data_IF_905737615108
#
_entry.id   IF_905737615108
#
_cell.length_a   1.000
_cell.length_b   1.000
_cell.length_c   1.000
_cell.angle_alpha   90.00
_cell.angle_beta   90.00
_cell.angle_gamma   90.00
#
_symmetry.space_group_name_H-M   'P 1'
#
loop_
_entity.id
_entity.type
_entity.pdbx_description
1 polymer ?
#
# COMPACT_ATOMS: atom_id res chain seq x y z
N UNK A 1 81.60 10.90 -8.83
CA UNK A 1 81.06 8.99 -8.21
C UNK A 1 80.27 9.83 -7.27
N UNK A 2 78.85 8.67 -7.13
CA UNK A 2 77.85 9.23 -6.02
C UNK A 2 76.39 9.80 -6.66
N UNK A 3 75.74 8.78 -7.49
CA UNK A 3 74.71 9.16 -7.21
C UNK A 3 73.72 7.51 -7.82
N UNK A 4 73.55 6.71 -6.86
CA UNK A 4 73.11 5.35 -6.45
C UNK A 4 72.01 4.55 -5.46
N UNK A 5 72.30 5.75 -4.64
CA UNK A 5 71.47 5.82 -3.55
C UNK A 5 70.05 5.96 -3.18
N UNK A 6 69.61 7.15 -3.98
CA UNK A 6 67.98 7.37 -4.27
C UNK A 6 66.63 6.72 -4.85
N UNK A 7 66.92 5.83 -5.50
CA UNK A 7 66.39 4.87 -6.68
C UNK A 7 65.49 3.24 -6.00
N UNK A 8 65.86 3.33 -4.63
CA UNK A 8 65.96 1.87 -3.96
C UNK A 8 64.86 1.73 -2.61
N UNK A 9 64.80 3.06 -2.27
CA UNK A 9 63.77 3.37 -0.84
C UNK A 9 62.43 3.98 -1.58
N UNK A 10 62.26 4.30 -2.81
CA UNK A 10 61.02 4.66 -3.04
C UNK A 10 60.24 3.09 -3.54
N UNK A 11 60.60 2.02 -3.96
CA UNK A 11 59.95 0.85 -4.37
C UNK A 11 59.26 0.42 -3.12
N UNK A 12 59.94 0.57 -2.02
CA UNK A 12 59.87 -0.21 -0.50
C UNK A 12 58.07 0.39 -0.37
N UNK A 13 58.05 1.66 0.37
CA UNK A 13 57.22 2.34 0.49
C UNK A 13 55.95 1.96 -0.35
N UNK A 14 56.04 2.31 -1.61
CA UNK A 14 55.15 2.14 -3.02
C UNK A 14 54.71 1.00 -2.62
N UNK A 15 55.06 -0.07 -2.05
CA UNK A 15 54.62 -1.77 -2.21
C UNK A 15 53.63 -1.71 -0.91
N UNK A 16 54.53 -0.90 0.80
CA UNK A 16 53.76 -1.12 1.45
C UNK A 16 52.74 -0.46 1.51
N UNK A 17 52.64 0.78 1.22
CA UNK A 17 51.33 1.76 0.95
C UNK A 17 49.92 1.29 0.10
N UNK A 18 50.60 0.35 -1.23
CA UNK A 18 49.20 -0.33 -1.83
C UNK A 18 49.20 -1.53 -1.11
N UNK A 19 49.94 -2.62 -0.12
CA UNK A 19 49.50 -3.59 0.71
C UNK A 19 48.37 -2.59 2.04
N UNK A 20 48.43 -2.17 2.49
CA UNK A 20 47.60 -0.97 3.61
C UNK A 20 46.08 -0.54 2.56
N UNK A 21 46.52 -0.02 1.82
CA UNK A 21 45.31 0.54 0.70
C UNK A 21 44.62 -0.82 0.41
N UNK A 22 45.29 -1.64 -0.10
CA UNK A 22 44.28 -3.11 -0.36
C UNK A 22 43.62 -3.54 0.89
N UNK A 23 44.36 -3.67 2.09
CA UNK A 23 43.79 -4.25 3.25
C UNK A 23 42.65 -3.25 3.54
N UNK A 24 42.11 -1.81 3.65
CA UNK A 24 41.85 -1.00 4.14
C UNK A 24 40.23 -0.92 3.11
N UNK A 25 40.79 -0.99 1.87
CA UNK A 25 39.52 -1.21 0.83
C UNK A 25 38.72 -2.69 1.33
N UNK A 26 39.37 -3.87 1.26
CA UNK A 26 38.87 -5.26 1.90
C UNK A 26 38.06 -5.07 3.08
N UNK A 27 38.69 -4.48 4.22
CA UNK A 27 37.85 -4.34 5.28
C UNK A 27 36.77 -3.37 5.06
N UNK A 28 36.52 -2.13 4.50
CA UNK A 28 35.54 -1.28 4.30
C UNK A 28 34.19 -2.36 3.58
N UNK A 29 34.92 -2.57 1.86
CA UNK A 29 33.93 -3.32 1.10
C UNK A 29 33.40 -4.47 1.74
N UNK A 30 34.21 -4.84 2.88
CA UNK A 30 33.50 -6.20 3.49
C UNK A 30 32.65 -5.87 4.46
N UNK A 31 32.71 -4.77 5.11
CA UNK A 31 32.30 -4.02 6.11
C UNK A 31 30.53 -3.22 5.68
N UNK A 32 30.66 -2.70 4.54
CA UNK A 32 29.65 -2.36 3.61
C UNK A 32 28.34 -3.89 3.42
N UNK A 33 29.46 -4.96 2.93
CA UNK A 33 28.25 -5.91 1.97
C UNK A 33 28.01 -6.22 3.72
N UNK A 34 28.77 -6.64 4.52
CA UNK A 34 28.51 -7.40 6.22
C UNK A 34 26.78 -6.33 6.30
N UNK A 35 26.74 -5.07 6.30
CA UNK A 35 25.79 -4.35 6.90
C UNK A 35 24.62 -4.69 5.65
N UNK A 36 25.02 -4.71 4.31
CA UNK A 36 23.85 -4.76 3.44
C UNK A 36 23.30 -5.75 3.23
N UNK A 37 24.00 -7.12 4.06
CA UNK A 37 23.36 -8.38 4.04
C UNK A 37 22.40 -8.15 4.78
N UNK A 38 22.92 -7.73 6.54
CA UNK A 38 22.13 -7.82 7.46
C UNK A 38 21.13 -7.35 7.10
N UNK A 39 20.81 -5.56 6.57
CA UNK A 39 19.69 -5.14 6.45
C UNK A 39 18.25 -5.86 5.72
N UNK A 40 19.30 -6.54 4.68
CA UNK A 40 18.13 -7.07 3.85
C UNK A 40 17.88 -8.67 4.67
N UNK A 41 18.24 -9.45 5.51
CA UNK A 41 18.13 -10.89 6.68
C UNK A 41 17.81 -10.50 7.49
N UNK A 42 18.07 -9.21 8.44
CA UNK A 42 17.46 -9.29 9.65
C UNK A 42 16.18 -9.34 9.34
N UNK A 43 14.89 -10.35 10.63
CA UNK A 43 13.40 -10.15 10.16
C UNK A 43 12.98 -8.96 11.08
N UNK A 44 12.23 -8.25 10.83
CA UNK A 44 11.53 -7.28 11.15
C UNK A 44 10.92 -7.72 12.66
N UNK A 45 10.93 -6.97 13.51
CA UNK A 45 10.42 -6.91 15.04
C UNK A 45 8.75 -6.65 15.39
N UNK A 46 8.38 -7.67 15.79
CA UNK A 46 6.83 -7.58 16.41
C UNK A 46 6.52 -6.95 17.36
N UNK A 47 5.84 -5.74 17.44
CA UNK A 47 5.74 -5.11 18.47
C UNK A 47 4.13 -4.74 18.59
N UNK A 48 3.43 -5.07 20.01
CA UNK A 48 1.98 -4.67 20.05
C UNK A 48 1.89 -3.71 21.09
N UNK A 49 1.20 -2.55 20.41
CA UNK A 49 0.48 -1.14 21.30
C UNK A 49 -1.05 -1.04 20.89
N UNK A 50 -1.88 -0.97 22.07
CA UNK A 50 -3.10 -0.72 22.36
C UNK A 50 -3.88 -1.75 21.03
N UNK A 51 -3.56 -2.86 21.50
CA UNK A 51 -4.10 -4.36 20.63
C UNK A 51 -3.61 -4.15 18.72
N UNK A 52 -2.92 -3.01 18.44
CA UNK A 52 -2.13 -2.91 17.08
C UNK A 52 -1.34 -3.90 17.27
N UNK A 53 -0.22 -4.64 15.65
CA UNK A 53 0.15 -5.26 15.43
C UNK A 53 0.85 -4.53 14.84
N UNK A 54 2.12 -3.76 14.85
CA UNK A 54 3.29 -3.34 14.41
C UNK A 54 4.41 -4.13 14.11
N UNK A 55 5.30 -4.04 13.05
CA UNK A 55 6.24 -4.92 12.89
C UNK A 55 7.44 -3.41 12.35
N UNK A 56 8.75 -3.69 12.85
CA UNK A 56 9.82 -2.59 12.93
C UNK A 56 10.87 -3.19 12.29
N UNK A 57 11.62 -2.40 11.35
CA UNK A 57 12.60 -2.58 10.68
C UNK A 57 13.45 -1.72 10.48
N UNK A 58 14.03 -1.88 9.25
CA UNK A 58 15.16 -0.67 8.46
C UNK A 58 14.73 -1.11 7.03
N UNK A 59 15.38 0.08 6.53
CA UNK A 59 14.57 0.00 4.97
C UNK A 59 15.80 -0.75 4.59
N UNK A 60 16.07 -1.24 3.46
CA UNK A 60 16.87 -1.72 2.20
C UNK A 60 17.99 -0.79 2.03
N UNK A 61 19.36 -1.47 1.65
CA UNK A 61 20.14 -0.53 2.04
C UNK A 61 20.51 0.76 1.26
N UNK A 62 20.80 1.71 1.33
CA UNK A 62 21.11 2.88 0.66
C UNK A 62 22.16 3.66 1.11
N UNK A 63 22.79 4.11 -0.25
CA UNK A 63 24.62 4.79 -0.23
C UNK A 63 23.98 6.13 -0.19
N UNK A 64 23.10 6.36 0.13
CA UNK A 64 22.83 8.11 0.17
C UNK A 64 22.45 8.45 1.89
N UNK A 65 23.11 9.25 2.47
CA UNK A 65 23.39 10.05 3.68
C UNK A 65 22.15 10.23 4.07
N UNK A 66 20.82 10.90 3.65
CA UNK A 66 19.45 11.03 3.56
C UNK A 66 18.27 10.41 2.54
N UNK A 67 16.80 10.23 3.38
CA UNK A 67 15.89 9.73 3.18
C UNK A 67 14.83 9.60 3.47
N UNK A 68 13.57 9.24 2.75
CA UNK A 68 12.11 8.89 2.96
C UNK A 68 12.51 7.75 4.52
N UNK A 69 11.92 7.18 5.33
CA UNK A 69 12.28 5.99 5.88
C UNK A 69 10.54 5.43 4.69
N UNK A 70 10.76 3.76 5.63
CA UNK A 70 9.53 3.29 4.67
C UNK A 70 8.08 2.92 5.58
N UNK A 71 7.32 2.54 4.78
CA UNK A 71 5.86 2.42 5.40
C UNK A 71 5.02 1.54 4.91
N UNK A 72 5.17 0.00 5.06
CA UNK A 72 4.40 -1.02 4.37
C UNK A 72 2.94 -0.72 4.91
N UNK A 73 2.34 -0.68 3.50
CA UNK A 73 0.86 -0.77 3.61
C UNK A 73 -0.07 -1.51 2.68
N UNK A 74 -0.68 -2.47 3.30
CA UNK A 74 -1.38 -3.16 2.28
C UNK A 74 -0.84 -3.90 1.04
N UNK A 75 0.26 -4.66 1.55
CA UNK A 75 1.47 -5.27 0.68
C UNK A 75 2.43 -4.31 -0.09
N UNK A 76 1.79 -2.91 -0.22
CA UNK A 76 2.56 -1.74 -0.71
C UNK A 76 4.11 -1.39 0.07
N UNK A 77 5.14 -0.61 0.02
CA UNK A 77 6.13 -0.16 0.19
C UNK A 77 5.89 1.51 0.14
N UNK A 78 5.73 1.55 1.04
CA UNK A 78 5.45 3.33 0.93
C UNK A 78 6.95 4.33 1.57
N UNK A 79 7.23 5.43 0.84
CA UNK A 79 8.03 6.26 1.70
C UNK A 79 7.20 7.15 2.05
N UNK A 80 7.75 7.36 3.56
CA UNK A 80 7.54 8.36 4.26
C UNK A 80 7.45 9.57 3.90
N UNK A 81 6.78 10.60 4.68
CA UNK A 81 6.80 11.98 4.34
C UNK A 81 8.48 12.14 5.12
N UNK A 82 8.60 11.66 6.00
CA UNK A 82 9.89 12.36 6.77
C UNK A 82 11.02 11.68 6.22
N UNK A 83 11.87 12.60 6.51
CA UNK A 83 13.44 12.13 5.72
C UNK A 83 14.17 12.08 7.04
N UNK A 84 15.10 10.86 7.21
CA UNK A 84 16.27 10.59 8.14
C UNK A 84 16.99 10.57 7.87
N UNK A 85 18.27 11.25 8.76
CA UNK A 85 19.82 11.23 8.45
C UNK A 85 20.32 9.67 8.30
N UNK A 86 21.24 9.34 7.44
CA UNK A 86 22.18 8.41 7.31
C UNK A 86 21.43 7.36 6.77
N UNK A 87 22.45 6.41 6.74
CA UNK A 87 22.21 5.34 5.18
C UNK A 87 21.13 4.20 5.56
N UNK A 88 20.93 3.97 7.51
CA UNK A 88 19.47 3.27 7.95
C UNK A 88 18.47 4.17 8.44
N UNK A 89 17.19 3.97 7.41
CA UNK A 89 16.45 4.11 7.66
C UNK A 89 15.04 3.51 8.59
N UNK A 90 14.23 4.44 9.41
CA UNK A 90 13.13 3.26 9.61
C UNK A 90 12.40 2.63 8.81
N UNK A 91 11.62 1.61 8.77
CA UNK A 91 10.76 0.30 8.13
C UNK A 91 9.65 0.44 9.50
N UNK A 92 8.56 0.40 8.89
CA UNK A 92 7.03 0.41 9.85
C UNK A 92 6.40 -0.56 8.65
N UNK A 93 5.53 -1.92 9.41
CA UNK A 93 5.04 -2.68 8.64
C UNK A 93 3.57 -3.12 9.30
N UNK A 94 2.85 -2.35 8.83
CA UNK A 94 1.27 -2.68 9.68
C UNK A 94 0.74 -3.80 9.36
N UNK A 95 0.64 -4.97 10.35
CA UNK A 95 0.15 -5.99 9.90
C UNK A 95 -1.76 -6.21 10.22
N UNK A 96 -1.75 -5.25 11.32
CA UNK A 96 -3.08 -6.07 11.66
C UNK A 96 -3.82 -4.46 12.94
N UNK A 97 -4.76 -4.11 12.01
CA UNK A 97 -5.15 -2.46 12.93
C UNK A 97 -6.34 -3.10 13.26
N UNK A 98 -7.15 -3.22 14.67
CA UNK A 98 -8.12 -3.56 15.82
C UNK A 98 -8.40 -2.14 15.51
N UNK A 99 -10.05 -1.82 15.47
CA UNK A 99 -9.68 -0.82 16.29
C UNK A 99 -11.13 -1.79 17.49
N UNK A 100 -10.46 -1.33 18.63
CA UNK A 100 -10.83 -1.59 20.10
C UNK A 100 -11.39 -0.44 20.60
N UNK A 101 -11.70 -0.61 22.00
CA UNK A 101 -12.17 0.43 22.82
C UNK A 101 -10.76 0.81 23.93
N UNK A 102 -9.80 -0.08 23.57
CA UNK A 102 -8.17 0.67 23.87
C UNK A 102 -8.01 2.12 23.15
N UNK A 103 -7.72 1.22 21.92
CA UNK A 103 -7.43 2.63 20.43
C UNK A 103 -8.53 3.79 20.25
N UNK A 104 -10.17 3.55 20.94
CA UNK A 104 -10.47 4.31 20.84
C UNK A 104 -10.16 5.19 22.22
N UNK A 105 -10.18 4.69 23.50
CA UNK A 105 -9.67 5.42 24.99
C UNK A 105 -8.25 5.87 24.55
N UNK A 106 -7.69 5.43 23.91
CA UNK A 106 -6.14 5.75 23.34
C UNK A 106 -5.90 6.93 22.88
N UNK A 107 -6.90 7.32 21.39
CA UNK A 107 -6.88 8.71 20.52
C UNK A 107 -7.74 9.75 20.96
N UNK A 108 -8.76 9.17 21.92
CA UNK A 108 -9.63 9.92 22.66
C UNK A 108 -9.34 10.66 23.92
N UNK A 109 -8.45 9.72 24.48
CA UNK A 109 -8.29 9.86 25.78
C UNK A 109 -7.75 11.36 26.45
N UNK A 110 -8.08 12.04 27.48
CA UNK A 110 -7.73 13.05 28.03
C UNK A 110 -5.89 12.93 27.79
N UNK A 111 -5.45 12.08 27.73
CA UNK A 111 -3.54 12.36 28.33
C UNK A 111 -2.94 12.06 26.65
N UNK A 112 -2.91 12.92 25.50
CA UNK A 112 -2.69 12.42 24.23
C UNK A 112 -1.26 11.99 24.35
N UNK A 113 -0.32 12.95 25.47
CA UNK A 113 0.80 12.94 25.89
C UNK A 113 1.49 11.50 26.52
N UNK A 114 0.60 11.09 26.59
CA UNK A 114 0.99 9.54 27.86
C UNK A 114 1.12 8.30 26.68
N UNK A 115 -0.20 8.57 25.53
CA UNK A 115 -0.29 7.26 24.81
C UNK A 115 1.10 8.09 23.83
N UNK A 116 1.24 9.34 23.02
CA UNK A 116 2.37 8.93 22.35
C UNK A 116 4.04 8.39 22.97
N UNK A 117 3.52 8.93 24.30
CA UNK A 117 5.13 8.04 25.01
C UNK A 117 5.23 6.53 25.13
N UNK A 118 4.14 6.11 25.63
CA UNK A 118 3.98 4.43 25.29
C UNK A 118 3.95 4.00 23.92
N UNK A 119 3.63 4.53 22.96
CA UNK A 119 3.99 4.34 21.45
C UNK A 119 5.49 4.62 21.31
N UNK A 120 5.94 5.77 21.57
CA UNK A 120 7.38 5.67 21.07
C UNK A 120 8.61 4.54 21.90
N UNK A 121 8.06 4.66 23.37
CA UNK A 121 9.00 3.82 24.22
C UNK A 121 8.98 2.07 23.25
N UNK A 122 7.54 1.82 22.88
CA UNK A 122 7.51 0.33 22.37
C UNK A 122 7.99 0.20 21.32
N UNK A 123 7.55 1.22 20.46
CA UNK A 123 8.74 1.15 18.98
C UNK A 123 10.18 0.79 19.15
N UNK A 124 10.90 1.96 19.77
CA UNK A 124 11.87 2.13 20.38
C UNK A 124 12.83 0.39 21.19
N UNK A 125 11.68 0.18 21.80
CA UNK A 125 11.75 -1.60 21.79
C UNK A 125 12.19 -2.33 20.95
N UNK A 126 11.29 -2.05 20.01
CA UNK A 126 11.47 -3.20 18.85
C UNK A 126 12.68 -2.75 17.91
N UNK A 127 13.03 -1.41 18.13
CA UNK A 127 14.17 -0.66 17.13
C UNK A 127 15.30 -1.38 17.87
N UNK A 128 15.22 -1.43 19.22
CA UNK A 128 16.53 -1.77 19.78
C UNK A 128 16.50 -3.40 19.85
N UNK A 129 15.88 -4.46 19.90
CA UNK A 129 16.08 -5.86 19.19
C UNK A 129 16.28 -6.01 17.94
N UNK A 130 15.80 -5.12 16.73
CA UNK A 130 15.99 -5.36 15.34
C UNK A 130 17.70 -5.28 15.47
N UNK A 131 18.09 -3.92 15.91
CA UNK A 131 19.33 -3.55 15.29
C UNK A 131 20.31 -4.43 16.25
N UNK A 132 19.92 -5.19 17.48
CA UNK A 132 20.56 -5.83 17.81
C UNK A 132 21.20 -7.44 17.18
N UNK A 133 20.16 -7.73 16.36
CA UNK A 133 20.17 -8.89 15.66
C UNK A 133 21.13 -8.45 14.47
N UNK A 134 20.62 -7.25 14.11
CA UNK A 134 21.28 -6.54 12.57
C UNK A 134 22.72 -6.65 12.88
N UNK A 135 23.48 -6.06 13.94
CA UNK A 135 24.86 -6.03 14.21
C UNK A 135 25.29 -7.56 14.42
N UNK A 136 24.89 -8.20 14.77
CA UNK A 136 25.27 -9.81 14.97
C UNK A 136 25.64 -10.45 13.84
N UNK A 137 24.16 -10.00 12.88
CA UNK A 137 24.33 -10.39 11.54
C UNK A 137 25.31 -9.49 10.40
N UNK A 138 25.44 -8.05 10.70
CA UNK A 138 27.00 -7.51 10.20
C UNK A 138 27.82 -7.60 10.38
N UNK A 139 27.94 -8.27 11.49
CA UNK A 139 29.90 -8.63 12.29
C UNK A 139 30.00 -9.95 11.55
N UNK A 140 28.78 -10.80 11.15
CA UNK A 140 29.04 -12.01 10.46
C UNK A 140 29.65 -12.27 9.63
N UNK A 141 28.72 -11.58 8.78
CA UNK A 141 29.05 -11.23 7.38
C UNK A 141 30.52 -10.70 6.64
N UNK A 142 30.45 -9.48 7.92
CA UNK A 142 31.99 -9.49 7.57
C UNK A 142 33.10 -10.31 8.01
N UNK A 143 33.27 -10.72 8.95
CA UNK A 143 34.54 -11.81 9.48
C UNK A 143 34.62 -12.85 8.18
N UNK A 144 32.76 -13.47 7.66
CA UNK A 144 33.11 -14.60 6.90
C UNK A 144 33.39 -14.24 5.35
N UNK A 145 33.17 -12.80 4.87
CA UNK A 145 33.91 -12.47 3.58
C UNK A 145 35.34 -12.47 4.01
N UNK A 146 35.73 -11.13 4.73
CA UNK A 146 37.31 -11.19 5.32
C UNK A 146 38.09 -12.51 4.99
N UNK A 147 37.19 -13.77 6.02
CA UNK A 147 37.69 -15.01 6.03
C UNK A 147 37.97 -15.43 4.60
N UNK A 148 36.68 -15.58 3.78
CA UNK A 148 36.79 -16.16 2.56
C UNK A 148 37.65 -15.55 1.39
N UNK A 149 38.05 -14.33 1.98
CA UNK A 149 39.23 -13.81 0.77
C UNK A 149 40.68 -14.05 1.48
N UNK A 150 40.76 -13.98 2.76
CA UNK A 150 41.82 -14.49 3.29
C UNK A 150 42.26 -16.26 3.25
N UNK A 151 41.47 -16.54 2.69
CA UNK A 151 41.52 -18.62 2.50
C UNK A 151 41.93 -18.23 0.89
N UNK A 152 41.11 -17.85 0.42
CA UNK A 152 41.34 -17.58 -1.19
C UNK A 152 42.68 -16.85 -1.72
N UNK A 153 43.26 -16.00 -0.91
CA UNK A 153 44.40 -14.98 -0.99
C UNK A 153 45.62 -15.93 -0.73
N UNK A 154 45.13 -17.08 0.27
CA UNK A 154 46.24 -17.94 0.88
C UNK A 154 47.18 -17.04 1.85
N UNK A 155 46.47 -16.06 2.58
CA UNK A 155 47.32 -15.04 3.97
C UNK A 155 47.71 -16.09 5.16
N UNK A 156 48.97 -16.02 5.31
CA UNK A 156 49.31 -16.33 6.88
C UNK A 156 48.47 -16.40 7.60
N UNK A 157 48.21 -17.24 8.59
CA UNK A 157 47.14 -16.92 9.86
C UNK A 157 47.25 -15.82 10.86
N UNK A 158 48.21 -15.35 11.06
CA UNK A 158 48.51 -14.49 12.38
C UNK A 158 47.82 -13.38 11.58
N UNK A 159 48.41 -12.75 9.88
CA UNK A 159 47.58 -11.54 9.25
C UNK A 159 45.96 -11.76 9.15
N UNK A 160 45.46 -13.30 8.72
CA UNK A 160 44.00 -13.45 8.82
C UNK A 160 43.88 -12.69 10.36
N UNK A 161 43.96 -13.27 11.30
CA UNK A 161 42.92 -13.01 12.62
C UNK A 161 43.19 -11.23 12.98
N UNK A 162 44.39 -11.18 12.29
CA UNK A 162 44.44 -9.41 13.16
C UNK A 162 43.52 -8.68 11.80
N UNK A 163 43.23 -9.33 10.35
CA UNK A 163 42.36 -8.54 9.40
C UNK A 163 40.49 -9.09 9.87
N UNK A 164 40.58 -9.98 10.87
CA UNK A 164 39.48 -10.39 11.06
C UNK A 164 38.68 -9.85 12.27
N UNK A 165 40.12 -9.15 12.57
CA UNK A 165 39.75 -8.57 14.44
C UNK A 165 39.66 -6.97 13.73
N UNK A 166 40.43 -6.46 12.43
CA UNK A 166 40.24 -5.39 12.53
C UNK A 166 38.83 -5.22 11.74
N UNK A 167 38.49 -6.41 10.46
CA UNK A 167 37.21 -6.17 9.82
C UNK A 167 36.04 -6.10 10.81
N UNK A 168 35.97 -7.23 11.52
CA UNK A 168 35.00 -6.79 13.10
C UNK A 168 34.76 -5.13 13.47
N UNK A 169 35.83 -4.82 13.78
CA UNK A 169 35.97 -3.36 14.55
C UNK A 169 35.35 -2.47 13.75
N UNK A 170 35.75 -2.80 12.56
CA UNK A 170 35.55 -1.59 11.45
C UNK A 170 33.87 -1.50 10.85
N UNK A 171 33.39 -2.83 10.54
CA UNK A 171 31.87 -3.02 10.44
C UNK A 171 30.95 -2.76 11.61
N UNK A 172 31.39 -2.68 12.91
CA UNK A 172 30.73 -2.69 14.27
C UNK A 172 30.97 -1.26 14.13
N UNK A 173 32.03 -0.58 13.78
CA UNK A 173 32.44 1.21 14.09
C UNK A 173 31.29 1.24 13.18
N UNK A 174 31.27 1.33 11.82
CA UNK A 174 30.44 2.18 10.74
C UNK A 174 28.86 1.99 11.13
N UNK A 175 28.47 0.62 11.30
CA UNK A 175 27.27 0.24 11.71
C UNK A 175 26.63 0.96 12.67
N UNK A 176 27.46 0.89 14.12
CA UNK A 176 26.88 1.38 15.25
C UNK A 176 26.75 2.95 15.26
N UNK A 177 27.75 3.78 14.57
CA UNK A 177 27.76 5.02 13.88
C UNK A 177 26.71 5.14 12.95
N UNK A 178 25.94 4.58 12.00
CA UNK A 178 24.98 5.06 10.94
C UNK A 178 23.62 4.75 12.02
N UNK A 179 23.53 3.62 12.77
CA UNK A 179 22.36 3.42 13.78
C UNK A 179 22.09 4.49 14.68
N UNK A 180 23.61 5.40 15.46
CA UNK A 180 23.17 6.46 16.23
C UNK A 180 22.86 7.43 15.84
N UNK A 181 23.17 8.12 14.52
CA UNK A 181 22.88 9.00 13.64
C UNK A 181 21.21 8.77 13.64
N UNK A 182 20.43 7.67 13.07
CA UNK A 182 19.18 7.57 12.55
C UNK A 182 18.64 7.80 14.13
N UNK A 183 19.29 6.89 15.46
CA UNK A 183 18.84 7.05 16.54
C UNK A 183 18.55 8.24 17.24
N UNK A 184 19.65 9.32 17.30
CA UNK A 184 19.51 10.80 17.61
C UNK A 184 18.41 11.60 16.47
N UNK A 185 18.22 11.54 15.45
CA UNK A 185 17.47 12.23 14.07
C UNK A 185 15.94 11.67 14.93
N UNK A 186 15.48 10.18 14.63
CA UNK A 186 14.48 10.29 14.52
C UNK A 186 13.15 10.35 15.34
N UNK A 187 13.81 10.21 16.78
CA UNK A 187 12.59 10.71 17.56
C UNK A 187 11.91 11.99 17.92
N UNK A 188 12.98 13.23 17.22
CA UNK A 188 12.50 14.65 16.88
C UNK A 188 11.35 14.51 15.95
N UNK A 189 12.02 14.12 15.11
CA UNK A 189 10.82 13.81 13.73
C UNK A 189 9.50 13.35 14.10
N UNK A 190 9.35 11.89 14.34
CA UNK A 190 8.48 11.20 15.24
C UNK A 190 7.42 11.89 15.77
N UNK A 191 7.91 12.97 16.74
CA UNK A 191 7.21 14.09 17.57
C UNK A 191 6.32 14.76 16.85
N UNK A 192 6.97 15.25 15.91
CA UNK A 192 6.00 16.04 14.94
C UNK A 192 4.70 15.11 14.15
N UNK A 193 4.64 14.14 13.97
CA UNK A 193 3.66 13.16 13.33
C UNK A 193 2.41 13.03 14.27
N UNK A 194 1.36 13.61 14.24
CA UNK A 194 0.20 12.97 14.47
C UNK A 194 -0.84 11.95 14.61
N UNK A 195 -0.29 11.12 13.16
CA UNK A 195 -1.28 10.69 12.29
C UNK A 195 -0.06 10.00 11.98
N UNK A 196 -0.71 8.56 11.38
CA UNK A 196 -0.25 7.40 10.35
C UNK A 196 -0.93 8.19 8.96
N UNK A 197 -1.61 8.78 8.96
CA UNK A 197 -1.70 9.61 7.54
C UNK A 197 -0.72 10.50 7.25
N UNK A 198 -0.52 11.27 8.34
CA UNK A 198 0.84 12.41 7.81
C UNK A 198 2.18 11.53 7.76
N UNK A 199 2.56 10.47 8.20
CA UNK A 199 3.31 9.56 7.89
C UNK A 199 3.75 9.65 6.71
N UNK A 200 2.93 8.74 6.32
CA UNK A 200 2.53 8.40 4.67
C UNK A 200 2.24 9.41 3.87
N UNK A 201 2.13 10.68 4.50
CA UNK A 201 1.90 11.88 3.25
C UNK A 201 0.82 11.79 2.95
N UNK A 202 -0.06 11.45 3.02
CA UNK A 202 -1.75 11.72 2.34
C UNK A 202 -1.98 12.97 2.35
N UNK A 203 -2.14 13.38 1.14
CA UNK A 203 -2.81 14.67 1.16
C UNK A 203 -4.00 15.09 1.65
N UNK A 204 -4.93 14.42 1.60
CA UNK A 204 -6.21 14.04 2.00
C UNK A 204 -6.87 14.37 3.66
N UNK A 205 -6.31 15.77 3.69
CA UNK A 205 -6.89 16.46 5.15
C UNK A 205 -8.28 16.44 4.43
N UNK A 206 -9.10 15.62 4.16
CA UNK A 206 -10.74 16.18 3.67
C UNK A 206 -11.34 16.56 5.02
N UNK A 207 -11.74 17.45 5.20
CA UNK A 207 -12.83 18.17 6.14
C UNK A 207 -13.67 16.98 6.54
N UNK A 208 -14.04 16.74 7.73
CA UNK A 208 -14.97 15.67 7.89
C UNK A 208 -16.08 16.87 7.42
N UNK A 209 -16.56 16.05 6.35
CA UNK A 209 -18.14 16.76 5.48
C UNK A 209 -19.06 16.66 7.02
N UNK A 210 -19.56 17.38 7.77
CA UNK A 210 -20.52 16.98 8.47
C UNK A 210 -21.79 16.80 7.47
N UNK A 211 -22.59 15.31 7.85
CA UNK A 211 -23.80 14.89 7.06
C UNK A 211 -25.10 16.28 6.87
N UNK A 212 -25.37 17.06 5.54
CA UNK A 212 -26.19 17.98 5.72
C UNK A 212 -28.00 16.99 5.22
N UNK A 213 -28.73 17.24 6.09
CA UNK A 213 -30.09 16.68 5.58
C UNK A 213 -30.72 15.76 7.11
N UNK A 214 -31.50 15.53 7.12
CA UNK A 214 -32.58 14.62 8.05
C UNK A 214 -31.94 13.27 7.89
N UNK A 215 -31.93 12.35 9.47
CA UNK A 215 -31.73 11.39 9.81
C UNK A 215 -32.52 10.34 8.49
N UNK A 216 -32.16 9.37 8.25
CA UNK A 216 -32.70 7.97 7.76
C UNK A 216 -33.01 6.86 8.23
N UNK A 217 -33.87 6.83 8.88
CA UNK A 217 -34.28 5.69 10.29
C UNK A 217 -34.28 4.52 9.27
N UNK A 218 -34.86 4.47 8.02
CA UNK A 218 -34.89 3.14 7.48
C UNK A 218 -34.28 2.43 6.47
N UNK A 219 -32.91 2.85 6.32
CA UNK A 219 -31.89 2.55 5.20
C UNK A 219 -31.05 1.21 6.48
N UNK A 220 -30.82 0.33 6.17
CA UNK A 220 -30.22 -0.37 6.40
C UNK A 220 -29.32 -1.16 6.03
N UNK A 221 -29.08 -0.78 4.43
CA UNK A 221 -27.50 -0.57 3.99
C UNK A 221 -27.26 0.04 2.92
N UNK A 222 -26.22 0.80 2.89
CA UNK A 222 -25.84 1.86 1.98
C UNK A 222 -24.58 1.07 0.89
N UNK A 223 -24.41 1.69 0.08
CA UNK A 223 -23.55 1.36 -1.09
C UNK A 223 -23.30 2.41 -1.70
N UNK A 224 -22.18 2.67 -1.53
CA UNK A 224 -21.21 3.52 -2.08
C UNK A 224 -19.82 3.02 -3.10
N UNK A 225 -19.42 4.07 -3.68
CA UNK A 225 -18.54 3.65 -4.80
C UNK A 225 -18.86 4.24 -6.10
N UNK A 226 -17.71 3.91 -7.09
CA UNK A 226 -17.47 4.33 -8.53
C UNK A 226 -18.81 3.42 -9.76
N UNK A 227 -18.69 3.82 -10.92
CA UNK A 227 -19.27 3.54 -11.97
C UNK A 227 -19.92 1.46 -11.71
N UNK A 228 -18.95 0.98 -11.12
CA UNK A 228 -19.27 -0.49 -10.88
C UNK A 228 -20.43 -0.72 -10.05
N UNK A 229 -20.44 0.28 -9.16
CA UNK A 229 -21.37 -0.11 -7.91
C UNK A 229 -22.69 0.94 -8.09
N UNK A 230 -22.32 1.99 -9.04
CA UNK A 230 -23.81 2.81 -9.75
C UNK A 230 -24.46 2.04 -10.48
N UNK A 231 -23.82 0.80 -11.58
CA UNK A 231 -24.13 0.35 -12.74
C UNK A 231 -24.26 0.80 -13.81
N UNK A 232 -23.34 1.47 -13.88
CA UNK A 232 -23.00 2.44 -15.34
C UNK A 232 -23.25 1.52 -16.49
N UNK A 233 -23.92 2.12 -17.50
CA UNK A 233 -24.55 1.74 -18.99
C UNK A 233 -25.77 1.03 -18.87
N UNK A 234 -26.25 0.52 -17.47
CA UNK A 234 -27.58 -0.24 -17.40
C UNK A 234 -28.54 0.69 -17.49
N UNK A 235 -29.65 0.20 -17.19
CA UNK A 235 -31.01 0.46 -17.21
C UNK A 235 -31.35 1.98 -16.18
N UNK A 236 -31.43 3.34 -16.48
CA UNK A 236 -31.90 3.90 -15.17
C UNK A 236 -32.98 4.01 -14.36
N UNK A 237 -32.56 4.56 -13.05
CA UNK A 237 -33.55 4.78 -12.20
C UNK A 237 -34.68 5.28 -12.74
N UNK A 238 -36.01 4.52 -12.51
CA UNK A 238 -37.37 5.47 -12.79
C UNK A 238 -37.18 6.67 -11.84
N UNK A 239 -37.55 7.75 -12.44
CA UNK A 239 -38.32 8.82 -11.88
C UNK A 239 -37.07 9.08 -10.72
N UNK A 240 -35.74 9.16 -11.17
CA UNK A 240 -34.77 9.78 -10.07
C UNK A 240 -34.78 11.24 -10.01
N UNK A 241 -34.58 11.35 -9.22
CA UNK A 241 -33.52 12.76 -8.54
C UNK A 241 -32.18 13.02 -9.87
N UNK A 242 -32.01 14.64 -9.84
CA UNK A 242 -30.85 15.08 -10.22
C UNK A 242 -29.44 14.42 -10.42
N UNK A 243 -29.60 14.46 -8.94
CA UNK A 243 -28.41 13.44 -8.57
C UNK A 243 -27.67 12.12 -9.10
N UNK A 244 -29.14 11.28 -8.90
CA UNK A 244 -28.76 9.56 -9.09
C UNK A 244 -28.83 9.92 -10.74
N UNK A 245 -29.28 10.52 -11.61
CA UNK A 245 -29.42 10.37 -13.39
C UNK A 245 -27.59 11.22 -13.18
N UNK A 246 -27.55 11.95 -12.49
CA UNK A 246 -25.90 12.36 -12.75
C UNK A 246 -24.81 11.35 -12.56
N UNK A 247 -25.17 10.66 -11.75
CA UNK A 247 -24.15 9.96 -10.78
C UNK A 247 -24.82 8.20 -12.11
N UNK A 248 -25.34 8.37 -12.91
CA UNK A 248 -25.47 6.83 -13.59
C UNK A 248 -26.33 6.41 -13.17
N UNK A 249 -26.84 5.85 -11.96
CA UNK A 249 -27.49 4.98 -11.23
C UNK A 249 -28.30 4.51 -12.14
N UNK A 250 -28.10 2.65 -11.43
CA UNK A 250 -29.13 2.19 -12.50
C UNK A 250 -30.15 1.65 -11.58
N UNK A 251 -31.51 0.79 -11.92
CA UNK A 251 -32.74 0.48 -11.34
C UNK A 251 -31.75 -1.29 -11.00
N UNK A 252 -31.26 -1.47 -12.10
CA UNK A 252 -30.35 -3.28 -12.17
C UNK A 252 -28.31 -3.08 -11.41
N UNK A 253 -28.46 -2.21 -10.51
CA UNK A 253 -27.71 -2.41 -9.93
C UNK A 253 -27.69 -3.58 -8.56
N UNK A 254 -26.28 -3.84 -8.56
CA UNK A 254 -25.90 -5.18 -7.48
C UNK A 254 -26.64 -4.64 -6.20
N UNK A 255 -26.94 -3.38 -5.90
CA UNK A 255 -27.62 -2.67 -4.80
C UNK A 255 -29.31 -3.50 -4.77
N UNK A 256 -29.62 -2.83 -6.16
CA UNK A 256 -31.12 -3.89 -6.35
C UNK A 256 -31.22 -4.80 -5.95
N UNK A 257 -30.50 -5.59 -6.49
CA UNK A 257 -30.42 -7.22 -6.63
C UNK A 257 -30.05 -7.26 -4.85
N UNK A 258 -29.46 -6.69 -4.14
CA UNK A 258 -28.95 -7.26 -3.00
C UNK A 258 -30.67 -6.87 -1.61
N UNK A 259 -31.30 -5.70 -2.64
CA UNK A 259 -32.55 -4.98 -1.97
C UNK A 259 -34.04 -5.90 -2.25
N UNK A 260 -33.78 -6.69 -3.71
CA UNK A 260 -35.19 -7.80 -3.88
C UNK A 260 -35.26 -9.31 -3.03
N UNK A 261 -33.76 -9.00 -3.27
CA UNK A 261 -33.69 -10.79 -2.30
C UNK A 261 -33.66 -10.47 -1.17
N UNK A 262 -33.29 -9.63 -0.16
CA UNK A 262 -33.68 -9.79 1.46
C UNK A 262 -34.79 -9.30 1.80
N UNK A 263 -35.26 -8.17 0.89
CA UNK A 263 -36.13 -7.49 1.58
C UNK A 263 -35.54 -6.14 2.12
N UNK A 264 -34.74 -5.40 1.82
CA UNK A 264 -33.66 -4.35 2.68
C UNK A 264 -34.14 -3.43 1.76
N UNK A 265 -34.13 -2.44 2.78
CA UNK A 265 -33.98 -0.66 2.52
C UNK A 265 -32.69 -0.55 1.88
N UNK A 266 -32.26 -0.74 0.80
CA UNK A 266 -30.32 -0.51 0.20
C UNK A 266 -30.91 1.01 -0.28
N UNK A 267 -29.73 1.66 0.31
CA UNK A 267 -29.80 3.12 -0.47
C UNK A 267 -28.03 3.12 -0.96
N UNK A 268 -28.35 3.09 -2.37
CA UNK A 268 -27.21 3.54 -3.29
C UNK A 268 -26.81 4.97 -3.63
N UNK A 269 -25.98 5.32 -3.24
CA UNK A 269 -25.16 6.57 -3.11
C UNK A 269 -23.51 6.61 -4.03
N UNK A 270 -23.69 5.54 -5.11
CA UNK A 270 -22.45 5.48 -5.91
C UNK A 270 -22.65 5.94 -7.20
N UNK A 271 -21.61 6.72 -7.65
CA UNK A 271 -21.80 7.75 -8.62
C UNK A 271 -20.43 7.48 -9.47
N UNK A 272 -20.38 7.30 -10.96
CA UNK A 272 -19.78 7.11 -12.49
C UNK A 272 -18.42 8.65 -11.91
N UNK A 273 -17.42 8.05 -12.23
CA UNK A 273 -16.26 8.51 -12.03
C UNK A 273 -15.64 8.88 -11.00
N UNK A 274 -16.38 8.68 -9.28
CA UNK A 274 -15.48 8.84 -8.16
C UNK A 274 -14.95 7.71 -7.75
N UNK A 275 -13.97 9.10 -7.09
CA UNK A 275 -12.72 8.45 -6.00
C UNK A 275 -12.35 8.60 -4.85
N UNK A 276 -11.61 8.03 -4.29
CA UNK A 276 -11.75 8.19 -2.73
C UNK A 276 -11.88 9.73 -2.27
N UNK A 277 -10.76 10.55 -3.03
CA UNK A 277 -10.80 12.06 -2.82
C UNK A 277 -12.38 12.92 -3.15
N UNK A 278 -12.37 12.35 -4.09
CA UNK A 278 -13.47 13.13 -4.95
C UNK A 278 -14.81 12.14 -5.39
N UNK A 279 -15.71 12.12 -4.61
CA UNK A 279 -17.07 11.36 -4.81
C UNK A 279 -17.42 10.61 -3.70
N UNK A 280 -16.28 10.10 -3.41
CA UNK A 280 -16.41 9.14 -1.57
C UNK A 280 -16.24 10.01 -0.15
N UNK A 281 -15.08 10.95 -0.04
CA UNK A 281 -15.06 11.41 1.23
C UNK A 281 -15.33 13.04 0.65
N UNK A 282 -14.93 13.57 -0.06
CA UNK A 282 -15.23 15.01 -0.91
C UNK A 282 -16.48 14.86 -2.00
N UNK A 283 -16.63 16.53 -2.35
CA UNK A 283 -17.57 16.09 -3.19
C UNK A 283 -16.86 16.15 -4.58
N UNK A 284 -17.86 15.61 -5.60
CA UNK A 284 -17.34 15.21 -7.10
C UNK A 284 -18.16 16.06 -7.85
N UNK A 285 -17.44 16.99 -8.52
CA UNK A 285 -18.36 17.26 -9.55
C UNK A 285 -18.52 16.75 -11.22
N UNK A 286 -19.58 16.41 -11.56
CA UNK A 286 -20.27 15.55 -12.45
C UNK A 286 -21.03 16.45 -13.25
N UNK A 287 -20.85 16.37 -14.90
CA UNK A 287 -21.87 16.85 -15.55
C UNK A 287 -22.00 18.71 -15.29
N UNK A 288 -21.20 19.34 -14.99
CA UNK A 288 -21.31 20.34 -14.40
C UNK A 288 -22.01 20.80 -12.96
N UNK A 289 -22.32 19.36 -12.29
CA UNK A 289 -22.91 19.45 -10.97
C UNK A 289 -22.07 19.43 -9.81
N UNK A 290 -22.47 19.80 -8.84
CA UNK A 290 -21.09 19.37 -7.52
C UNK A 290 -22.25 18.63 -6.73
N UNK A 291 -22.13 17.41 -6.68
CA UNK A 291 -22.08 16.12 -5.84
C UNK A 291 -22.09 16.17 -4.67
N UNK A 292 -22.58 15.69 -3.65
CA UNK A 292 -22.39 16.06 -2.14
C UNK A 292 -21.45 14.44 -2.38
N UNK A 293 -20.41 14.39 -0.81
CA UNK A 293 -19.59 13.45 -0.43
C UNK A 293 -20.86 12.47 -0.33
N UNK A 294 -20.66 11.19 -0.63
CA UNK A 294 -21.36 9.94 -0.82
C UNK A 294 -21.19 9.39 1.16
N UNK A 295 -19.79 9.42 1.80
CA UNK A 295 -19.71 9.22 2.94
C UNK A 295 -21.09 9.96 3.88
N UNK A 296 -20.90 11.21 3.50
CA UNK A 296 -21.55 12.04 4.55
C UNK A 296 -23.28 11.78 4.16
N UNK A 297 -23.36 11.01 3.15
CA UNK A 297 -25.11 10.66 2.89
C UNK A 297 -25.13 8.95 3.89
N UNK A 298 -23.98 8.31 4.10
CA UNK A 298 -23.79 6.80 4.45
C UNK A 298 -24.30 7.28 6.01
N UNK A 299 -23.74 8.51 6.97
CA UNK A 299 -23.38 8.72 7.99
C UNK A 299 -24.68 8.95 8.47
N UNK A 300 -25.81 9.69 7.72
CA UNK A 300 -27.38 9.94 7.78
C UNK A 300 -28.28 8.25 8.32
N UNK A 301 -27.53 7.74 8.23
CA UNK A 301 -28.07 6.08 7.65
C UNK A 301 -28.23 5.56 9.40
N UNK A 302 -28.92 5.96 10.40
CA UNK A 302 -29.10 5.77 12.06
C UNK A 302 -29.22 4.04 12.89
N UNK A 303 -29.87 3.73 11.74
CA UNK A 303 -29.61 2.14 11.96
C UNK A 303 -29.01 1.04 10.66
N UNK A 304 -27.98 1.72 10.65
CA UNK A 304 -26.99 1.32 9.48
C UNK A 304 -26.65 -0.23 9.54
N UNK A 305 -26.66 -1.50 8.88
CA UNK A 305 -26.42 -3.17 9.31
C UNK A 305 -24.94 -3.00 8.27
N UNK A 306 -25.34 -2.67 7.34
CA UNK A 306 -24.39 -2.99 6.49
C UNK A 306 -24.03 -1.80 5.36
N UNK A 307 -22.49 -1.53 5.17
CA UNK A 307 -21.97 -0.44 4.08
C UNK A 307 -21.24 -1.60 3.14
N UNK A 308 -21.49 -1.53 1.92
CA UNK A 308 -20.48 -2.04 0.78
C UNK A 308 -19.64 -0.84 -0.25
N UNK A 309 -18.51 -0.90 -0.27
CA UNK A 309 -17.95 -0.34 -0.66
C UNK A 309 -17.19 -0.66 -2.62
N UNK A 310 -17.05 0.10 -3.23
CA UNK A 310 -16.61 -0.45 -4.36
C UNK A 310 -15.71 0.87 -5.39
N UNK A 311 -14.53 0.67 -5.27
CA UNK A 311 -13.66 2.00 -5.51
C UNK A 311 -12.12 1.51 -5.51
N UNK A 312 -11.23 2.45 -6.22
CA UNK A 312 -10.09 1.89 -7.15
C UNK A 312 -9.87 2.34 -8.37
N UNK A 313 -10.98 1.99 -9.25
CA UNK A 313 -10.40 1.96 -10.82
C UNK A 313 -10.25 3.33 -10.89
N UNK A 314 -10.89 4.11 -10.56
CA UNK A 314 -11.13 5.31 -10.95
C UNK A 314 -10.14 6.34 -10.30
N UNK A 315 -9.59 5.44 -9.03
CA UNK A 315 -8.06 6.31 -8.28
C UNK A 315 -6.84 6.09 -9.37
N UNK A 316 -6.98 5.08 -9.88
CA UNK A 316 -6.04 4.94 -10.18
C UNK A 316 -5.89 4.95 -11.98
N UNK A 317 -7.05 5.68 -12.46
CA UNK A 317 -6.98 6.16 -14.05
C UNK A 317 -7.11 4.90 -14.60
N UNK A 318 -8.13 3.85 -14.72
CA UNK A 318 -8.21 2.52 -14.80
C UNK A 318 -8.41 2.74 -16.38
N UNK A 319 -9.37 3.74 -17.19
CA UNK A 319 -10.01 3.78 -18.06
C UNK A 319 -8.60 4.41 -19.30
N UNK A 320 -7.73 5.14 -18.39
CA UNK A 320 -6.70 5.54 -19.42
C UNK A 320 -5.72 4.72 -19.40
N UNK A 321 -5.33 3.64 -18.03
CA UNK A 321 -4.85 2.28 -18.66
C UNK A 321 -5.19 1.51 -19.78
N UNK A 322 -6.86 1.44 -19.52
CA UNK A 322 -6.86 0.61 -20.75
C UNK A 322 -6.81 1.06 -22.33
N UNK A 323 -7.09 2.32 -22.43
CA UNK A 323 -6.73 2.63 -23.39
C UNK A 323 -5.53 2.98 -24.11
N UNK A 324 -4.42 3.60 -23.42
CA UNK A 324 -3.05 3.27 -23.81
C UNK A 324 -2.59 1.73 -23.73
N UNK A 325 -2.97 0.79 -22.95
CA UNK A 325 -2.64 -0.86 -23.55
C UNK A 325 -3.31 -1.25 -25.30
N UNK A 326 -3.94 -0.29 -25.20
CA UNK A 326 -4.97 -0.51 -26.83
C UNK A 326 -4.03 -0.17 -27.98
N UNK A 327 -3.38 0.79 -27.97
CA UNK A 327 -2.78 1.58 -29.14
C UNK A 327 -1.46 1.48 -28.88
N UNK A 328 -0.13 0.90 -27.63
CA UNK A 328 0.65 0.73 -26.93
C UNK A 328 1.24 -0.32 -27.75
N UNK A 329 2.51 -1.10 -28.44
CA UNK A 329 2.81 -1.88 -28.61
C UNK A 329 2.99 -2.94 -27.42
N UNK A 330 3.63 -1.92 -26.19
CA UNK A 330 3.45 -2.84 -25.28
C UNK A 330 3.37 -1.96 -24.15
N UNK A 331 2.55 -2.24 -23.39
CA UNK A 331 1.95 -1.49 -21.83
C UNK A 331 2.59 -1.23 -20.87
N UNK A 332 3.48 -2.03 -20.37
CA UNK A 332 4.37 -2.65 -19.35
C UNK A 332 5.88 -2.23 -19.68
N UNK A 333 6.30 -0.68 -20.04
CA UNK A 333 7.11 -0.32 -20.10
C UNK A 333 7.71 0.04 -18.88
N UNK A 334 8.99 0.91 -18.62
CA UNK A 334 9.54 1.29 -17.30
C UNK A 334 8.59 2.87 -16.78
N UNK A 335 8.24 3.70 -18.02
CA UNK A 335 7.52 4.47 -17.40
C UNK A 335 5.89 4.58 -16.97
N UNK A 336 4.76 3.79 -17.74
CA UNK A 336 4.07 3.17 -17.67
C UNK A 336 3.55 2.37 -16.78
N UNK A 337 4.97 1.52 -16.03
CA UNK A 337 5.12 0.88 -14.74
C UNK A 337 5.07 1.76 -13.64
N UNK A 338 5.90 2.74 -13.56
CA UNK A 338 5.97 3.90 -12.65
C UNK A 338 5.25 4.52 -12.47
N UNK A 339 3.95 4.91 -13.41
CA UNK A 339 3.07 5.44 -13.48
C UNK A 339 2.02 4.90 -12.41
N UNK A 340 1.61 3.54 -12.88
CA UNK A 340 0.65 2.58 -12.38
C UNK A 340 1.06 2.94 -10.63
N UNK A 341 2.58 2.64 -10.43
CA UNK A 341 2.75 2.22 -9.07
C UNK A 341 2.53 3.90 -8.27
N UNK A 342 2.59 4.50 -8.88
CA UNK A 342 2.60 6.17 -8.44
C UNK A 342 0.95 5.99 -7.54
N UNK A 343 0.14 5.94 -9.17
CA UNK A 343 -0.97 6.12 -8.97
C UNK A 343 -1.55 4.99 -7.27
N UNK A 344 -1.00 3.70 -7.53
CA UNK A 344 -1.68 2.79 -6.87
C UNK A 344 -0.76 2.81 -5.00
N UNK A 345 0.01 3.66 -4.96
CA UNK A 345 0.66 4.49 -4.05
C UNK A 345 -0.02 5.34 -3.33
N UNK A 346 -0.45 6.61 -4.10
CA UNK A 346 -1.76 7.44 -3.79
C UNK A 346 -2.53 7.01 -3.36
N UNK A 347 -3.63 6.16 -3.93
CA UNK A 347 -4.28 5.18 -3.55
C UNK A 347 -4.38 4.58 -2.48
N UNK A 348 -3.71 3.93 -1.78
CA UNK A 348 -3.20 3.18 -0.57
C UNK A 348 -3.67 4.02 0.33
N UNK A 349 -2.84 4.91 0.30
CA UNK A 349 -2.86 6.56 1.30
C UNK A 349 -4.73 6.85 1.25
N UNK A 350 -5.09 6.75 0.90
CA UNK A 350 -6.27 7.65 0.51
C UNK A 350 -7.44 6.70 0.88
N UNK A 351 -7.37 4.97 0.57
CA UNK A 351 -7.53 4.27 1.12
C UNK A 351 -7.63 3.86 2.32
N UNK A 352 -6.67 4.05 2.98
CA UNK A 352 -6.14 3.86 4.25
C UNK A 352 -7.01 5.16 5.16
N UNK A 353 -7.50 5.98 4.96
CA UNK A 353 -8.24 7.09 5.52
C UNK A 353 -9.49 6.82 4.86
N UNK A 354 -10.35 6.33 4.34
CA UNK A 354 -11.45 5.44 4.16
C UNK A 354 -11.69 4.65 4.29
N UNK A 355 -10.96 3.24 4.78
CA UNK A 355 -11.11 2.55 5.68
C UNK A 355 -11.04 2.81 7.30
N UNK A 356 -10.25 3.74 7.61
CA UNK A 356 -10.23 4.32 9.00
C UNK A 356 -11.38 4.85 9.59
N UNK A 357 -12.23 5.73 8.58
CA UNK A 357 -13.37 6.38 8.64
C UNK A 357 -14.99 5.61 8.75
N UNK A 358 -14.58 4.36 7.66
CA UNK A 358 -15.69 3.15 7.99
C UNK A 358 -15.89 2.64 8.91
N UNK A 359 -14.51 2.45 9.84
CA UNK A 359 -14.57 1.82 11.10
C UNK A 359 -15.07 2.43 11.95
N UNK A 360 -14.89 3.95 11.96
CA UNK A 360 -14.96 4.39 13.04
C UNK A 360 -16.73 5.19 13.04
N UNK A 361 -17.67 4.57 11.65
CA UNK A 361 -18.55 4.66 12.04
C UNK A 361 -19.69 4.57 13.43
N UNK A 362 -20.70 5.34 13.93
CA UNK A 362 -21.15 5.09 14.70
C UNK A 362 -21.74 3.98 14.91
N UNK A 363 -22.19 3.36 14.03
CA UNK A 363 -23.50 2.42 14.14
C UNK A 363 -22.48 1.01 14.13
N UNK A 364 -21.56 1.31 13.68
CA UNK A 364 -20.09 -0.42 13.05
C UNK A 364 -20.83 -1.34 12.81
N UNK A 365 -20.96 -0.84 11.18
CA UNK A 365 -22.16 -1.45 10.65
C UNK A 365 -20.95 -2.63 9.85
N UNK A 366 -21.67 -3.57 9.18
CA UNK A 366 -20.40 -4.54 8.51
C UNK A 366 -20.13 -4.01 7.15
N UNK A 367 -18.90 -3.86 7.18
CA UNK A 367 -17.94 -3.07 6.19
C UNK A 367 -17.65 -4.09 5.35
N UNK A 368 -17.92 -3.96 3.94
CA UNK A 368 -17.80 -5.02 2.82
C UNK A 368 -16.97 -3.99 1.58
N UNK A 369 -15.31 -4.29 1.53
CA UNK A 369 -14.79 -3.57 -0.02
C UNK A 369 -14.70 -4.46 -0.75
N UNK A 370 -15.54 -4.15 -1.86
CA UNK A 370 -15.96 -4.99 -3.13
C UNK A 370 -14.24 -4.85 -3.57
N UNK A 371 -14.25 -6.20 -4.58
CA UNK A 371 -13.03 -6.12 -5.05
C UNK A 371 -13.68 -6.55 -7.08
N UNK A 372 -12.44 -6.25 -7.35
CA UNK A 372 -12.80 -6.16 -9.38
C UNK A 372 -13.01 -7.19 -9.77
N UNK A 373 -13.63 -7.67 -10.33
CA UNK A 373 -13.80 -8.89 -11.69
C UNK A 373 -13.16 -8.99 -12.55
N UNK A 374 -12.61 -9.43 -12.88
CA UNK A 374 -11.49 -9.58 -13.82
C UNK A 374 -12.43 -9.71 -15.37
N UNK A 375 -12.06 -8.51 -16.37
CA UNK A 375 -12.81 -8.66 -17.36
C UNK A 375 -12.68 -9.25 -18.19
N UNK A 376 -11.23 -9.68 -18.79
CA UNK A 376 -10.45 -10.16 -19.79
C UNK A 376 -10.09 -11.64 -19.73
N UNK A 377 -10.80 -12.34 -20.51
CA UNK A 377 -10.88 -13.71 -20.81
C UNK A 377 -8.86 -14.29 -21.26
N UNK A 378 -8.36 -15.91 -21.12
CA UNK A 378 -6.90 -15.71 -20.96
C UNK A 378 -6.75 -15.73 -22.55
N UNK A 379 -7.52 -15.28 -23.75
CA UNK A 379 -7.45 -15.11 -24.83
C UNK A 379 -7.87 -13.80 -25.52
N UNK A 380 -7.43 -12.91 -26.01
CA UNK A 380 -7.62 -11.68 -26.86
C UNK A 380 -8.98 -11.71 -27.17
N UNK A 381 -8.88 -12.22 -28.06
CA UNK A 381 -10.35 -12.99 -29.30
C UNK A 381 -11.08 -11.67 -29.40
N UNK A 382 -12.03 -11.25 -29.15
CA UNK A 382 -12.69 -10.01 -30.01
C UNK A 382 -11.66 -8.82 -29.43
N UNK A 383 -11.09 -8.29 -28.41
CA UNK A 383 -10.73 -7.40 -28.25
C UNK A 383 -9.18 -7.26 -28.85
N UNK A 384 -8.54 -8.49 -29.69
CA UNK A 384 -7.56 -7.82 -30.25
C UNK A 384 -7.74 -6.76 -31.37
N UNK A 385 -9.09 -6.64 -31.87
CA UNK A 385 -10.04 -6.35 -32.80
C UNK A 385 -9.69 -4.14 -32.02
N UNK A 386 -9.81 -3.90 -31.04
CA UNK A 386 -9.57 -3.05 -30.16
C UNK A 386 -7.96 -2.80 -30.18
N UNK A 387 -7.32 -3.45 -30.33
CA UNK A 387 -5.79 -3.36 -30.36
C UNK A 387 -4.80 -4.00 -29.04
N UNK A 388 -5.97 -5.04 -28.10
CA UNK A 388 -5.23 -5.75 -27.08
C UNK A 388 -4.69 -6.84 -27.29
N UNK A 389 -3.42 -6.64 -27.54
CA UNK A 389 -2.07 -7.51 -27.38
C UNK A 389 -2.47 -9.15 -26.18
N UNK A 390 -2.02 -10.32 -26.63
CA UNK A 390 -1.92 -10.95 -25.11
C UNK A 390 -0.75 -10.17 -24.35
N UNK A 391 -0.04 -9.49 -24.59
CA UNK A 391 0.92 -9.09 -23.59
C UNK A 391 0.50 -8.22 -22.78
N UNK A 392 -0.14 -7.35 -23.49
CA UNK A 392 -1.13 -5.79 -22.59
C UNK A 392 -2.08 -6.60 -21.71
N UNK A 393 -2.98 -7.46 -22.49
CA UNK A 393 -3.85 -7.74 -21.65
C UNK A 393 -3.40 -8.89 -20.45
N UNK A 394 -2.55 -9.43 -20.33
CA UNK A 394 -1.18 -9.89 -19.10
C UNK A 394 -1.09 -8.80 -18.17
N UNK A 395 -0.52 -7.51 -18.72
CA UNK A 395 -0.37 -6.78 -18.21
C UNK A 395 -1.33 -6.00 -17.31
N UNK A 396 -2.44 -5.67 -17.94
CA UNK A 396 -3.69 -5.40 -17.53
C UNK A 396 -4.42 -6.19 -16.45
N UNK A 397 -4.17 -7.51 -16.15
CA UNK A 397 -4.91 -8.23 -15.89
C UNK A 397 -4.34 -8.41 -14.03
N UNK A 398 -2.63 -8.20 -14.53
CA UNK A 398 -1.30 -8.55 -13.33
C UNK A 398 -1.80 -7.18 -12.44
N UNK A 399 -2.47 -5.77 -13.81
CA UNK A 399 -2.25 -4.74 -12.84
C UNK A 399 -3.75 -5.05 -11.91
N UNK A 400 -4.74 -5.61 -12.32
CA UNK A 400 -6.10 -5.47 -12.08
C UNK A 400 -5.84 -6.56 -10.99
N UNK A 401 -5.04 -7.04 -10.80
CA UNK A 401 -4.74 -8.15 -9.59
C UNK A 401 -4.11 -7.61 -7.87
N UNK A 402 -2.92 -6.69 -8.75
CA UNK A 402 -2.24 -5.62 -7.35
C UNK A 402 -3.05 -5.05 -7.00
N UNK A 403 -4.87 -4.14 -7.93
CA UNK A 403 -5.26 -3.26 -7.07
C UNK A 403 -6.35 -4.42 -5.82
N UNK A 404 -6.85 -5.31 -6.30
CA UNK A 404 -7.43 -6.22 -5.61
C UNK A 404 -6.73 -6.91 -4.37
N UNK A 405 -5.46 -7.39 -4.82
CA UNK A 405 -4.68 -7.19 -3.55
C UNK A 405 -4.47 -6.08 -2.63
N UNK A 406 -4.35 -5.06 -2.78
CA UNK A 406 -4.36 -3.96 -1.78
C UNK A 406 -5.93 -3.89 -1.28
N UNK A 407 -7.21 -3.96 -1.70
CA UNK A 407 -8.37 -3.65 -1.78
C UNK A 407 -8.27 -5.06 -0.14
N UNK A 408 -8.36 -6.24 -0.32
CA UNK A 408 -8.02 -7.72 0.44
C UNK A 408 -7.64 -7.28 1.33
N UNK A 409 -6.38 -6.97 0.98
CA UNK A 409 -5.03 -6.46 2.40
C UNK A 409 -5.25 -5.56 3.08
N UNK A 410 -5.97 -4.57 2.81
CA UNK A 410 -6.29 -3.30 3.27
C UNK A 410 -7.59 -3.65 4.48
N UNK A 411 -8.73 -4.32 3.67
CA UNK A 411 -9.97 -4.78 4.37
C UNK A 411 -9.47 -5.72 5.45
N UNK A 412 -8.88 -6.71 5.31
CA UNK A 412 -8.13 -7.44 6.08
C UNK A 412 -7.24 -7.24 7.25
N UNK A 413 -7.01 -5.87 7.36
CA UNK A 413 -6.51 -5.41 8.43
C UNK A 413 -7.66 -4.58 9.10
N UNK A 414 -8.93 -4.33 8.61
CA UNK A 414 -9.89 -3.58 9.33
C UNK A 414 -10.72 -4.83 9.67
N UNK A 415 -10.47 -6.11 9.42
CA UNK A 415 -10.98 -7.29 10.14
C UNK A 415 -12.48 -6.86 8.81
N UNK A 416 -12.62 -6.40 7.88
CA UNK A 416 -13.91 -6.28 6.99
C UNK A 416 -13.42 -7.17 5.76
N UNK A 417 -14.88 -7.60 5.20
CA UNK A 417 -14.55 -8.74 4.25
C UNK A 417 -14.47 -7.86 3.13
N UNK A 418 -13.60 -9.21 2.33
CA UNK A 418 -13.59 -8.49 0.50
C UNK A 418 -13.95 -9.39 -0.31
N UNK A 419 -15.06 -9.71 -1.34
CA UNK A 419 -15.27 -10.58 -1.68
C UNK A 419 -14.76 -10.24 -3.07
N UNK A 420 -14.44 -11.31 -3.87
CA UNK A 420 -14.66 -10.56 -5.86
C UNK A 420 -15.40 -11.72 -6.15
N UNK A 421 -15.59 -11.03 -7.21
CA UNK A 421 -17.10 -11.34 -8.04
C UNK A 421 -16.99 -12.45 -8.76
N UNK A 422 -17.27 -13.48 -9.26
CA UNK A 422 -16.59 -14.40 -9.81
C UNK A 422 -17.29 -14.47 -11.83
N UNK A 423 -16.12 -13.75 -12.25
CA UNK A 423 -17.04 -13.81 -13.68
C UNK A 423 -15.48 -14.74 -15.05
N UNK A 424 -15.42 -16.22 -14.07
CA UNK A 424 -14.96 -17.15 -14.99
C UNK A 424 -15.93 -17.63 -16.10
N UNK A 425 -15.26 -17.51 -17.30
CA UNK A 425 -15.79 -18.16 -18.19
C UNK A 425 -17.11 -17.14 -19.23
N UNK A 426 -17.51 -15.76 -18.02
CA UNK A 426 -18.07 -14.94 -19.01
C UNK A 426 -17.46 -13.70 -18.98
N UNK A 427 -16.06 -13.91 -19.20
CA UNK A 427 -15.81 -12.96 -19.30
C UNK A 427 -15.90 -11.78 -21.07
N UNK A 428 -15.20 -11.04 -21.14
CA UNK A 428 -15.48 -10.38 -22.50
C UNK A 428 -14.88 -11.49 -23.91
N UNK A 429 -15.73 -11.13 -24.91
CA UNK A 429 -15.58 -12.22 -25.62
C UNK A 429 -16.34 -13.41 -25.78
N UNK A 430 -16.72 -14.27 -24.39
CA UNK A 430 -17.35 -15.16 -24.42
C UNK A 430 -19.33 -15.19 -24.83
N UNK A 431 -19.61 -16.13 -24.95
CA UNK A 431 -20.87 -16.25 -25.45
C UNK A 431 -22.37 -15.68 -24.52
N UNK A 432 -21.92 -15.36 -23.17
CA UNK A 432 -22.67 -14.73 -22.17
C UNK A 432 -21.64 -14.07 -21.32
N UNK A 433 -21.12 -13.00 -21.76
CA UNK A 433 -20.49 -12.24 -20.79
C UNK A 433 -21.47 -11.47 -19.49
N UNK A 434 -20.26 -11.23 -18.40
CA UNK A 434 -20.71 -10.75 -17.33
C UNK A 434 -20.35 -8.98 -17.73
N UNK A 435 -19.92 -9.12 -18.54
CA UNK A 435 -19.02 -7.68 -18.94
C UNK A 435 -19.58 -6.67 -19.99
N UNK A 436 -20.14 -5.86 -20.08
CA UNK A 436 -20.30 -5.07 -21.56
C UNK A 436 -19.19 -4.58 -22.25
N UNK A 437 -19.83 -5.11 -23.38
CA UNK A 437 -18.75 -5.32 -24.40
C UNK A 437 -17.93 -3.87 -25.50
N UNK A 438 -17.44 -3.91 -26.07
CA UNK A 438 -16.71 -2.55 -26.79
C UNK A 438 -17.37 -1.59 -26.90
N UNK A 439 -19.06 -2.03 -27.55
CA UNK A 439 -20.30 -1.16 -28.18
C UNK A 439 -21.42 -1.21 -27.34
N UNK A 440 -20.73 -1.80 -25.79
CA UNK A 440 -21.63 -1.38 -24.94
C UNK A 440 -21.54 0.41 -24.63
N UNK A 441 -22.77 0.50 -23.77
CA UNK A 441 -22.83 1.77 -22.95
C UNK A 441 -21.75 2.20 -21.90
N UNK A 442 -21.56 1.07 -21.79
CA UNK A 442 -20.18 1.49 -20.17
C UNK A 442 -19.32 0.38 -20.53
N UNK A 443 -18.47 0.17 -22.05
CA UNK A 443 -17.24 -0.73 -22.37
C UNK A 443 -16.59 -1.03 -20.77
N UNK A 444 -15.98 -2.36 -20.86
CA UNK A 444 -15.85 -3.14 -19.16
C UNK A 444 -16.28 -3.16 -17.84
N UNK A 445 -17.71 -2.40 -17.93
CA UNK A 445 -18.62 -2.74 -16.77
C UNK A 445 -19.59 -3.78 -16.34
N UNK A 446 -19.88 -4.27 -15.96
CA UNK A 446 -20.75 -5.19 -15.44
C UNK A 446 -22.08 -5.25 -16.37
N UNK A 447 -22.35 -5.99 -16.53
CA UNK A 447 -23.84 -6.78 -17.51
C UNK A 447 -24.94 -6.90 -16.64
N UNK A 448 -26.41 -6.63 -16.46
CA UNK A 448 -27.08 -7.07 -15.39
C UNK A 448 -26.80 -8.29 -15.02
N UNK A 449 -26.52 -9.19 -15.46
CA UNK A 449 -25.66 -10.84 -15.27
C UNK A 449 -24.29 -10.69 -14.29
N UNK A 450 -23.98 -9.78 -14.81
CA UNK A 450 -22.67 -9.34 -13.70
C UNK A 450 -22.79 -8.58 -12.57
N UNK A 451 -23.63 -7.62 -12.93
CA UNK A 451 -24.32 -7.34 -11.20
C UNK A 451 -24.99 -8.05 -10.48
N UNK A 452 -25.64 -8.77 -10.91
CA UNK A 452 -26.29 -10.27 -9.83
C UNK A 452 -25.26 -11.13 -9.72
N UNK A 453 -23.96 -11.23 -10.21
CA UNK A 453 -22.95 -11.82 -10.27
C UNK A 453 -22.28 -11.37 -8.49
N UNK A 454 -22.09 -10.10 -8.63
CA UNK A 454 -21.77 -9.07 -7.63
C UNK A 454 -22.25 -9.66 -6.11
N UNK A 455 -23.69 -9.11 -6.47
CA UNK A 455 -24.54 -9.17 -5.67
C UNK A 455 -24.87 -10.73 -4.84
N UNK A 456 -24.55 -11.46 -5.85
CA UNK A 456 -24.42 -13.05 -4.98
C UNK A 456 -23.10 -13.01 -4.24
N UNK A 457 -22.15 -12.20 -4.16
CA UNK A 457 -20.59 -12.64 -3.92
C UNK A 457 -20.65 -11.57 -2.41
N UNK A 458 -21.12 -10.49 -2.81
CA UNK A 458 -21.60 -9.79 -1.25
C UNK A 458 -23.12 -10.62 -0.35
N UNK A 459 -23.97 -11.00 -1.17
CA UNK A 459 -24.60 -11.54 -0.16
C UNK A 459 -24.32 -12.56 0.43
N UNK A 460 -22.59 -13.53 0.08
CA UNK A 460 -21.97 -14.59 0.76
C UNK A 460 -21.41 -13.93 2.02
N UNK A 461 -20.88 -12.58 1.40
CA UNK A 461 -20.07 -11.80 2.45
C UNK A 461 -20.61 -11.64 3.75
N UNK A 462 -22.09 -11.51 3.50
CA UNK A 462 -22.70 -10.50 4.42
C UNK A 462 -23.17 -12.11 5.69
N UNK A 463 -22.98 -11.42 6.82
CA UNK A 463 -23.57 -12.50 8.03
C UNK A 463 -25.10 -11.58 8.27
N UNK A 464 -25.95 -12.74 8.50
CA UNK A 464 -27.22 -12.56 9.24
C UNK A 464 -27.32 -11.28 10.20
N UNK A 465 -28.26 -10.68 10.14
CA UNK A 465 -28.16 -9.38 10.94
C UNK A 465 -28.43 -10.63 12.71
N UNK A 466 -27.96 -10.69 13.76
CA UNK A 466 -28.28 -11.41 14.47
C UNK A 466 -29.63 -10.88 15.79
#
# INVERSE_FOLDING_TARGET
MGTIGGMLLTGGWARLARRWLTGLVLLVVSAGAGIAVALLVTPMQTVTVAGQVIQVGASAPSLSLSGPGQVDLFGQSLPTNLRFAGPVRPRLQLSQITINSELTTFVQGDHPAEAERILGSRLADGWKRYFAWEIVIAGAGALLLVGAVAGWRRIPHRTTIQLLVAGLVVAEAINLGAIMITAYTAPGLLRQVHSLNELVGSQTHLPRIKPNGPPLPGVQVVVIGDSTAAGAGLAPLPDSSGTARACGRSSDSYADDLSVANGWRVLNLACDGATIGHGLLGPQEHDGQILPAQFAGAERAVHLSAIIVSVGADDLNWAAEVRYCSVAPRCNDRATTAYFQQQLASFSKDYLDLLSRLAALPTHPQVIINQYYNPFGPEPGCLSRAGLSTDNLQTLTSRLATLNTVLADGAAQFEFSSPQPDFTGHQLCTPQPYVQGLDGAAPFHPTVLGQFASALADQAALRPPA
#
